data_IF_385047785177
#
_entry.id   IF_385047785177
#
_cell.length_a   1.000
_cell.length_b   1.000
_cell.length_c   1.000
_cell.angle_alpha   90.00
_cell.angle_beta   90.00
_cell.angle_gamma   90.00
#
_symmetry.space_group_name_H-M   'P 1'
#
loop_
_entity.id
_entity.type
_entity.pdbx_description
1 polymer ?
#
# COMPACT_ATOMS: atom_id res chain seq x y z
N UNK A 1 -2.63 -11.13 -22.94
CA UNK A 1 -2.53 -10.66 -22.49
C UNK A 1 -2.57 -10.53 -21.25
N UNK A 2 -2.58 -10.32 -21.22
CA UNK A 2 -2.63 -10.74 -20.52
C UNK A 2 -3.36 -9.99 -19.46
N UNK A 3 -4.52 -10.51 -19.42
CA UNK A 3 -4.91 -10.45 -17.88
C UNK A 3 -3.98 -10.91 -16.55
N UNK A 4 -2.92 -12.22 -17.23
CA UNK A 4 -2.07 -12.49 -16.10
C UNK A 4 -0.99 -11.35 -15.73
N UNK A 5 -0.24 -10.54 -16.54
CA UNK A 5 0.32 -9.19 -16.53
C UNK A 5 -0.48 -8.24 -15.30
N UNK A 6 -1.73 -8.37 -15.32
CA UNK A 6 -2.55 -7.59 -14.17
C UNK A 6 -2.71 -8.01 -13.26
N UNK A 7 -2.66 -9.35 -12.76
CA UNK A 7 -2.92 -10.05 -11.62
C UNK A 7 -1.65 -10.43 -10.92
N UNK A 8 -0.88 -9.99 -11.90
CA UNK A 8 0.33 -10.53 -10.97
C UNK A 8 1.11 -8.92 -10.14
N UNK A 9 1.95 -9.20 -9.52
CA UNK A 9 1.91 -8.15 -8.54
C UNK A 9 3.46 -8.13 -9.09
N UNK A 10 4.12 -7.09 -10.27
CA UNK A 10 5.22 -7.58 -10.99
C UNK A 10 6.38 -6.33 -9.93
N UNK A 11 7.67 -6.79 -10.71
CA UNK A 11 8.64 -6.33 -9.67
C UNK A 11 8.51 -4.90 -9.98
N UNK A 12 8.31 -4.30 -11.10
CA UNK A 12 8.16 -2.84 -11.44
C UNK A 12 6.96 -2.21 -10.57
N UNK A 13 6.14 -2.81 -10.33
CA UNK A 13 5.23 -2.07 -9.29
C UNK A 13 5.53 -2.06 -8.16
N UNK A 14 6.96 -2.64 -7.39
CA UNK A 14 7.34 -2.38 -6.17
C UNK A 14 7.95 -1.72 -5.75
N UNK A 15 8.07 -0.55 -4.76
CA UNK A 15 8.90 -0.07 -4.15
C UNK A 15 10.27 -0.51 -3.30
N UNK A 16 11.19 -0.85 -3.54
CA UNK A 16 12.51 -1.81 -3.32
C UNK A 16 13.08 -0.94 -2.86
N UNK A 17 13.72 0.49 -3.15
CA UNK A 17 14.94 0.98 -2.44
C UNK A 17 14.38 1.88 -0.98
N UNK A 18 15.03 1.65 0.06
CA UNK A 18 15.45 2.36 1.21
C UNK A 18 14.80 3.82 1.33
N UNK A 19 15.99 4.21 0.23
CA UNK A 19 15.88 5.53 -0.39
C UNK A 19 14.48 6.45 -0.92
N UNK A 20 13.98 5.48 -1.66
CA UNK A 20 12.47 5.60 -1.99
C UNK A 20 11.77 6.27 -1.12
N UNK A 21 11.59 4.88 0.24
CA UNK A 21 10.63 4.41 1.21
C UNK A 21 10.92 5.87 2.04
N UNK A 22 12.47 6.38 2.19
CA UNK A 22 12.59 7.45 3.32
C UNK A 22 11.91 8.76 2.34
N UNK A 23 12.49 8.91 0.89
CA UNK A 23 11.98 10.04 0.20
C UNK A 23 10.66 10.44 0.13
N UNK A 24 9.52 9.67 0.17
CA UNK A 24 8.34 9.56 0.10
C UNK A 24 7.79 9.74 1.43
N UNK A 25 8.27 9.03 2.80
CA UNK A 25 7.71 9.52 3.66
C UNK A 25 7.79 10.88 4.03
N UNK A 26 9.08 11.86 3.73
CA UNK A 26 9.26 12.54 4.00
C UNK A 26 8.08 13.89 3.23
N UNK A 27 7.79 13.49 1.97
CA UNK A 27 7.62 14.77 0.67
C UNK A 27 5.93 14.14 0.24
N UNK A 28 5.81 12.64 1.13
CA UNK A 28 4.44 12.14 0.60
C UNK A 28 3.16 12.51 1.02
N UNK A 29 1.44 12.50 0.36
CA UNK A 29 0.80 12.91 1.46
C UNK A 29 0.69 11.43 2.62
N UNK A 30 0.27 11.97 3.65
CA UNK A 30 -0.23 10.90 4.49
C UNK A 30 -1.61 11.16 5.12
N UNK A 31 -2.04 9.56 4.99
CA UNK A 31 -3.40 9.02 5.67
C UNK A 31 -3.10 8.00 6.32
N UNK A 32 -3.65 8.59 8.10
CA UNK A 32 -3.64 7.59 8.80
C UNK A 32 -4.99 7.09 8.58
N UNK A 33 -5.15 5.27 8.78
CA UNK A 33 -6.26 4.66 9.46
C UNK A 33 -6.35 4.18 10.59
N UNK A 34 -6.92 3.78 11.53
CA UNK A 34 -7.06 2.81 12.64
C UNK A 34 -5.68 1.73 12.85
N UNK A 35 -5.38 0.85 11.25
CA UNK A 35 -3.99 0.02 11.56
C UNK A 35 -3.50 0.28 10.50
N UNK A 36 -3.36 1.26 9.68
CA UNK A 36 -2.07 1.52 8.92
C UNK A 36 -1.98 2.91 8.57
N UNK A 37 -0.96 3.38 8.53
CA UNK A 37 -0.32 4.66 7.78
C UNK A 37 -0.47 4.52 6.36
N UNK A 38 -1.20 5.26 5.01
CA UNK A 38 -1.08 5.16 4.09
C UNK A 38 -0.14 6.70 3.00
N UNK A 39 1.11 6.87 2.77
CA UNK A 39 1.85 7.38 2.40
C UNK A 39 1.65 7.52 0.68
N UNK A 40 1.39 8.87 0.30
CA UNK A 40 1.49 8.36 -1.31
C UNK A 40 2.39 9.83 -2.01
N UNK A 41 2.74 9.57 -2.94
CA UNK A 41 3.47 10.88 -3.58
C UNK A 41 2.94 10.61 -5.35
N UNK A 42 2.60 11.41 -6.19
CA UNK A 42 3.00 11.06 -7.39
C UNK A 42 4.28 10.70 -8.25
N UNK A 43 4.32 10.15 -9.00
CA UNK A 43 5.70 9.77 -9.90
C UNK A 43 5.87 10.49 -10.64
N UNK A 44 6.45 10.23 -11.45
CA UNK A 44 7.01 10.16 -12.66
C UNK A 44 7.26 9.45 -13.78
N UNK A 45 6.43 8.20 -13.45
CA UNK A 45 6.35 6.63 -13.73
C UNK A 45 5.14 6.37 -14.58
N UNK A 46 4.99 5.96 -15.00
CA UNK A 46 3.38 5.36 -16.16
C UNK A 46 2.93 4.28 -15.26
N UNK A 47 3.35 3.74 -13.97
CA UNK A 47 2.71 2.84 -13.19
C UNK A 47 2.53 3.18 -11.74
N UNK A 48 1.73 2.83 -10.85
CA UNK A 48 1.86 3.21 -9.46
C UNK A 48 2.49 2.02 -8.80
N UNK A 49 3.17 2.54 -8.07
CA UNK A 49 4.56 1.28 -7.31
C UNK A 49 3.54 1.45 -5.89
N UNK A 50 3.76 0.05 -5.28
CA UNK A 50 3.79 -0.09 -4.24
C UNK A 50 4.90 -0.32 -3.09
N UNK A 51 5.23 -0.49 -1.69
CA UNK A 51 6.22 -0.85 -0.67
C UNK A 51 4.84 -0.92 0.20
N UNK A 52 5.62 -1.87 0.71
CA UNK A 52 4.72 -2.32 2.71
C UNK A 52 5.88 -2.60 3.43
N UNK A 53 5.90 -1.92 4.55
CA UNK A 53 6.38 -1.61 5.94
C UNK A 53 5.57 -2.78 7.03
N UNK A 54 6.36 -3.39 7.72
CA UNK A 54 5.74 -4.53 8.90
C UNK A 54 6.85 -4.39 9.74
N UNK A 55 7.02 -3.36 10.51
CA UNK A 55 7.58 -4.17 11.40
C UNK A 55 7.72 -5.39 12.36
N UNK A 56 8.63 -5.47 13.39
CA UNK A 56 8.71 -6.27 14.13
C UNK A 56 7.81 -6.05 15.24
N UNK A 57 7.71 -5.07 15.41
CA UNK A 57 6.69 -4.59 16.62
C UNK A 57 5.29 -5.20 16.73
N UNK A 58 5.11 -5.39 15.19
CA UNK A 58 3.70 -5.66 14.42
C UNK A 58 3.13 -7.55 15.26
N UNK A 59 4.32 -8.16 14.80
CA UNK A 59 4.25 -9.56 15.34
C UNK A 59 5.74 -10.34 14.72
N UNK A 60 5.79 -11.72 15.37
CA UNK A 60 6.49 -12.52 14.17
C UNK A 60 6.83 -12.48 13.02
N UNK A 61 7.26 -13.46 11.95
CA UNK A 61 7.70 -13.09 10.97
C UNK A 61 6.45 -14.11 10.29
N UNK A 62 5.44 -14.76 10.76
CA UNK A 62 4.39 -15.42 9.94
C UNK A 62 3.70 -14.16 9.78
N UNK A 63 3.04 -13.86 11.27
CA UNK A 63 2.09 -12.63 11.48
C UNK A 63 2.55 -11.44 10.47
N UNK A 64 3.76 -10.96 10.03
CA UNK A 64 4.03 -10.10 9.28
C UNK A 64 4.14 -10.51 7.67
N UNK A 65 4.44 -11.62 6.97
CA UNK A 65 4.16 -12.09 5.90
C UNK A 65 2.53 -11.77 5.58
N UNK A 66 2.08 -12.46 6.46
CA UNK A 66 0.35 -12.36 6.52
C UNK A 66 -0.32 -11.17 6.14
N UNK A 67 0.14 -10.27 6.66
CA UNK A 67 0.08 -8.82 6.18
C UNK A 67 0.16 -8.37 5.03
N UNK A 68 1.74 -8.45 4.73
CA UNK A 68 2.44 -8.23 3.79
C UNK A 68 1.42 -8.65 2.55
N UNK A 69 1.27 -10.00 2.58
CA UNK A 69 0.06 -10.58 1.61
C UNK A 69 -1.02 -9.89 1.22
N UNK A 70 -1.42 -9.75 2.62
CA UNK A 70 -3.37 -9.37 2.42
C UNK A 70 -3.09 -8.27 1.93
N UNK A 71 -1.98 -6.96 1.79
CA UNK A 71 -1.79 -5.96 1.26
C UNK A 71 -1.28 -6.04 -0.04
N UNK A 72 -1.02 -6.58 -0.39
CA UNK A 72 -0.42 -7.22 -1.96
C UNK A 72 -1.46 -7.55 -2.66
N UNK A 73 -2.70 -8.16 -2.00
CA UNK A 73 -3.77 -9.16 -2.66
C UNK A 73 -4.94 -7.63 -2.79
N UNK A 74 -4.86 -6.68 -2.04
CA UNK A 74 -5.49 -5.63 -1.93
C UNK A 74 -5.28 -5.09 -3.47
N UNK A 75 -4.24 -4.53 -3.51
CA UNK A 75 -3.44 -3.95 -4.69
C UNK A 75 -3.38 -4.67 -5.96
N UNK A 76 -3.47 -6.19 -5.78
CA UNK A 76 -3.38 -6.66 -6.88
C UNK A 76 -4.81 -6.94 -7.46
N UNK A 77 -5.68 -6.87 -6.48
CA UNK A 77 -6.89 -7.59 -6.78
C UNK A 77 -8.14 -5.73 -7.85
N UNK A 78 -7.32 -4.67 -7.12
CA UNK A 78 -8.39 -3.21 -6.63
C UNK A 78 -7.43 -2.28 -7.26
N UNK A 79 -6.60 -2.63 -8.49
CA UNK A 79 -6.06 -1.91 -8.98
C UNK A 79 -6.52 -0.44 -9.41
N UNK A 80 -7.94 -0.45 -9.56
CA UNK A 80 -8.64 0.69 -9.86
C UNK A 80 -8.40 1.98 -8.68
N UNK A 81 -8.74 1.46 -7.65
CA UNK A 81 -8.90 1.93 -6.52
C UNK A 81 -8.01 2.91 -6.46
N UNK A 82 -6.04 2.44 -6.75
CA UNK A 82 -5.47 3.26 -7.17
C UNK A 82 -5.30 4.36 -7.60
N UNK A 83 -4.68 5.87 -7.33
CA UNK A 83 -4.50 6.81 -8.68
C UNK A 83 -3.35 5.65 -9.17
N UNK A 84 -3.62 6.24 -10.63
CA UNK A 84 -2.42 5.87 -11.24
C UNK A 84 -0.90 7.26 -11.50
N UNK A 85 0.15 6.64 -11.74
CA UNK A 85 1.08 7.21 -11.69
C UNK A 85 1.77 7.64 -10.11
N UNK A 86 1.35 6.53 -9.23
CA UNK A 86 1.63 7.26 -7.97
C UNK A 86 2.51 5.91 -6.83
N UNK A 87 3.51 6.54 -5.74
CA UNK A 87 3.72 5.77 -5.26
C UNK A 87 3.51 5.87 -3.71
N UNK A 88 2.59 4.48 -3.56
CA UNK A 88 2.23 4.01 -2.18
C UNK A 88 3.73 3.24 -0.84
N UNK A 89 3.67 3.98 -0.15
CA UNK A 89 3.74 3.24 1.40
C UNK A 89 2.97 2.31 1.95
N UNK A 90 2.71 1.95 2.58
CA UNK A 90 1.71 1.19 3.55
C UNK A 90 2.44 0.64 4.93
N UNK A 91 2.06 0.76 5.58
CA UNK A 91 2.67 0.86 7.09
C UNK A 91 1.34 0.19 7.67
N UNK A 92 2.07 -0.87 8.14
CA UNK A 92 1.11 -1.54 9.60
C UNK A 92 1.74 -1.23 10.61
N UNK A 93 0.70 -0.93 11.43
CA UNK A 93 0.50 -0.57 13.39
C UNK A 93 0.57 -1.79 13.64
N UNK A 94 0.61 -2.24 14.97
CA UNK A 94 0.63 -3.08 15.71
C UNK A 94 -1.26 -3.91 15.89
N UNK A 95 -2.09 -2.97 15.81
CA UNK A 95 -3.53 -3.68 15.83
C UNK A 95 -4.00 -4.05 14.32
N UNK A 96 -2.86 -4.09 13.24
CA UNK A 96 -3.18 -4.53 12.07
C UNK A 96 -2.87 -6.31 12.77
N UNK A 97 -2.39 -6.47 13.58
CA UNK A 97 -1.74 -7.76 13.89
C UNK A 97 -2.96 -9.02 13.88
N UNK A 98 -4.20 -8.63 14.35
CA UNK A 98 -5.44 -9.88 14.18
C UNK A 98 -6.58 -9.44 13.20
N UNK A 99 -6.12 -8.74 11.92
CA UNK A 99 -6.99 -8.17 11.35
C UNK A 99 -7.13 -9.36 10.57
N UNK A 100 -8.39 -9.71 10.24
CA UNK A 100 -9.05 -10.29 8.90
C UNK A 100 -8.45 -9.55 7.42
N UNK A 101 -8.64 -10.69 6.67
CA UNK A 101 -8.00 -10.47 5.07
C UNK A 101 -9.35 -9.29 4.60
N UNK A 102 -10.07 -9.44 4.90
CA UNK A 102 -11.22 -8.71 4.38
C UNK A 102 -11.08 -7.47 5.47
N UNK A 103 -11.04 -7.33 6.63
CA UNK A 103 -10.94 -6.13 7.05
C UNK A 103 -9.63 -5.16 6.60
N UNK A 104 -8.79 -5.48 6.55
CA UNK A 104 -7.52 -5.11 6.10
C UNK A 104 -7.66 -4.07 4.49
N UNK A 105 -8.50 -5.01 3.91
CA UNK A 105 -8.87 -4.68 2.30
C UNK A 105 -9.91 -3.76 2.30
N UNK A 106 -10.90 -3.48 3.28
CA UNK A 106 -11.76 -2.63 3.53
C UNK A 106 -10.86 -1.08 3.89
N UNK A 107 -10.44 -1.24 4.82
CA UNK A 107 -10.05 -0.04 5.62
C UNK A 107 -8.61 0.61 4.98
N UNK A 108 -8.25 0.03 4.23
CA UNK A 108 -7.15 0.71 2.65
C UNK A 108 -8.16 1.17 1.77
N UNK A 109 -8.49 0.73 1.38
CA UNK A 109 -9.92 1.14 0.50
C UNK A 109 -10.56 2.55 0.86
N UNK A 110 -11.01 2.27 1.76
CA UNK A 110 -11.43 3.78 2.23
C UNK A 110 -10.53 4.92 2.66
N UNK A 111 -9.35 4.48 3.11
CA UNK A 111 -8.23 5.31 2.98
C UNK A 111 -7.90 5.79 1.79
N UNK A 112 -7.81 4.98 0.36
CA UNK A 112 -7.15 5.53 -0.74
C UNK A 112 -8.69 6.16 -1.50
N UNK A 113 -9.85 5.90 -1.26
CA UNK A 113 -11.25 7.03 -1.90
C UNK A 113 -10.99 8.33 -0.77
N UNK A 114 -10.81 8.48 0.44
CA UNK A 114 -10.46 9.74 0.98
C UNK A 114 -9.30 10.13 0.27
N UNK A 115 -8.50 9.86 0.07
CA UNK A 115 -6.89 10.78 -0.29
C UNK A 115 -7.27 11.01 -1.51
N UNK A 116 -8.31 10.16 -2.62
CA UNK A 116 -8.57 10.85 -3.57
C UNK A 116 -9.45 12.24 -4.06
N UNK A 117 -10.36 12.39 -2.88
CA UNK A 117 -11.13 13.51 -2.46
C UNK A 117 -10.47 14.37 -2.45
N UNK A 118 -9.49 14.12 -1.31
CA UNK A 118 -8.45 15.49 -0.70
C UNK A 118 -8.13 16.44 -2.06
N UNK A 119 -7.63 15.31 -3.14
CA UNK A 119 -6.69 15.55 -4.43
C UNK A 119 -7.83 15.99 -5.44
N UNK A 120 -9.10 16.11 -5.03
CA UNK A 120 -9.67 16.56 -5.94
C UNK A 120 -10.16 17.88 -5.85
N UNK A 121 -9.93 18.29 -4.28
CA UNK A 121 -10.22 19.71 -3.89
C UNK A 121 -8.77 20.46 -3.92
#
# INVERSE_FOLDING_TARGET
>A
MSLKGTERFPKTARLRSRAEFLKLSRAGSKVQTANFDVISKSNDKDETRLGITVSGKVGNSVVRNRIKRQVREVFRRRRAVFPPATDFVIIARRSAAGLPGNAIANELQSALTDQRKRRKL
#
